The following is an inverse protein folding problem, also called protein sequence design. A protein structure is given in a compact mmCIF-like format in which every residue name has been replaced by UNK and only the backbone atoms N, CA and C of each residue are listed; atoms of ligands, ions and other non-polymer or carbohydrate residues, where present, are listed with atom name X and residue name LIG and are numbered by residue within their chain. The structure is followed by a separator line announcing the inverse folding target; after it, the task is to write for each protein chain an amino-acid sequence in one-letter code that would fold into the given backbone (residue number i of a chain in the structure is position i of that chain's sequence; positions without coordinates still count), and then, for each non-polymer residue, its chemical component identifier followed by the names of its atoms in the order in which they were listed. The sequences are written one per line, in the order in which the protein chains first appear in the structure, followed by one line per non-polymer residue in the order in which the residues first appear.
data_IF_904914538146
#
_entry.id   IF_904914538146
#
_cell.length_a   1.000
_cell.length_b   1.000
_cell.length_c   1.000
_cell.angle_alpha   90.00
_cell.angle_beta   90.00
_cell.angle_gamma   90.00
#
_symmetry.space_group_name_H-M   'P 1'
#
loop_
_entity.id
_entity.type
_entity.pdbx_description
1 polymer ?
#
# COMPACT_ATOMS: atom_id res chain seq x y z
N UNK A 1 -3.99 -1.30 26.36
CA UNK A 1 -3.08 -2.40 25.56
C UNK A 1 -2.25 -1.65 24.41
N UNK A 2 -0.93 -1.62 24.47
CA UNK A 2 -0.15 -1.06 23.38
C UNK A 2 -0.71 -2.24 21.97
N UNK A 3 -0.67 -1.34 20.51
CA UNK A 3 -0.83 -1.62 19.69
C UNK A 3 0.44 -2.18 18.87
N UNK A 4 1.05 -2.85 19.02
CA UNK A 4 2.36 -3.36 18.24
C UNK A 4 2.11 -3.64 16.67
N UNK A 5 1.59 -2.71 15.60
CA UNK A 5 1.52 -2.54 14.67
C UNK A 5 2.42 -3.38 13.68
N UNK A 6 2.88 -3.92 12.95
CA UNK A 6 3.60 -4.33 12.41
C UNK A 6 3.87 -3.81 11.13
N UNK A 7 4.08 -2.28 11.15
CA UNK A 7 4.72 -1.53 9.92
C UNK A 7 5.71 -2.06 9.13
N UNK A 8 6.37 -3.11 9.89
CA UNK A 8 7.78 -3.53 9.29
C UNK A 8 7.10 -4.06 7.12
N UNK A 9 6.09 -3.97 7.02
CA UNK A 9 6.04 -4.51 5.69
C UNK A 9 5.97 -2.95 4.66
N UNK A 10 6.33 -1.88 5.24
CA UNK A 10 6.88 -0.70 4.56
C UNK A 10 7.76 -0.37 5.03
N UNK A 11 8.87 -0.52 6.25
CA UNK A 11 10.04 -0.30 6.24
C UNK A 11 11.30 -0.70 5.65
N UNK A 12 11.34 -0.32 4.55
CA UNK A 12 12.71 -0.75 3.64
C UNK A 12 13.36 -0.49 4.37
N UNK A 13 14.24 -1.52 5.29
CA UNK A 13 15.65 -1.28 6.25
C UNK A 13 16.93 -2.19 5.50
N UNK A 14 16.28 -2.59 4.04
CA UNK A 14 17.72 -3.99 4.17
C UNK A 14 17.69 -3.29 2.91
N UNK A 15 18.93 -3.46 1.90
CA UNK A 15 18.83 -3.67 0.54
C UNK A 15 18.13 -5.10 -0.12
N UNK A 16 17.79 -5.69 0.65
CA UNK A 16 16.94 -7.25 0.48
C UNK A 16 15.52 -6.43 0.39
N UNK A 17 15.27 -5.22 0.35
CA UNK A 17 13.94 -5.16 0.73
C UNK A 17 13.42 -3.87 -0.31
N UNK A 18 13.20 -3.74 -1.54
CA UNK A 18 12.84 -2.72 -2.31
C UNK A 18 11.42 -2.89 -2.61
N UNK A 19 11.06 -1.69 -3.40
CA UNK A 19 10.25 -1.90 -4.24
C UNK A 19 8.97 -0.59 -4.11
N UNK A 20 8.88 -0.08 -5.61
CA UNK A 20 7.67 0.86 -5.52
C UNK A 20 6.13 0.10 -5.68
N UNK A 21 6.01 0.27 -4.07
CA UNK A 21 4.48 -0.52 -3.70
C UNK A 21 3.35 0.71 -3.08
N UNK A 22 2.30 0.88 -4.05
CA UNK A 22 0.84 1.33 -4.12
C UNK A 22 0.65 1.04 -2.59
N UNK A 23 0.19 -0.10 -2.23
CA UNK A 23 -0.77 -0.84 -1.21
C UNK A 23 -0.14 -2.21 -0.86
N UNK A 24 0.14 -3.11 0.60
CA UNK A 24 0.60 -3.59 0.89
C UNK A 24 -0.85 -4.36 1.90
N UNK A 25 -1.22 -5.68 1.86
CA UNK A 25 -2.15 -6.53 2.59
C UNK A 25 -1.71 -7.70 3.19
N UNK A 26 -2.13 -7.98 4.41
CA UNK A 26 -2.27 -8.69 5.15
C UNK A 26 -2.35 -8.99 6.32
N UNK A 27 -1.86 -9.69 6.94
CA UNK A 27 -2.48 -10.24 8.51
C UNK A 27 -1.32 -9.05 9.78
N UNK A 28 -2.15 -8.96 10.79
CA UNK A 28 -1.67 -8.16 11.88
C UNK A 28 -0.41 -8.57 12.58
N UNK A 29 -0.24 -10.25 12.54
CA UNK A 29 0.91 -10.49 13.18
C UNK A 29 1.91 -11.82 12.07
N UNK A 30 1.01 -11.83 11.25
CA UNK A 30 1.51 -13.43 10.73
C UNK A 30 1.67 -12.98 9.58
N UNK A 31 3.04 -12.82 8.42
CA UNK A 31 3.68 -12.29 7.39
C UNK A 31 3.83 -13.38 6.59
N UNK A 32 2.85 -14.50 6.75
CA UNK A 32 3.27 -15.95 5.67
C UNK A 32 2.32 -15.39 4.26
N UNK A 33 1.31 -14.36 4.74
CA UNK A 33 0.29 -14.16 3.38
C UNK A 33 0.76 -12.78 3.03
N UNK A 34 1.45 -12.08 2.01
CA UNK A 34 1.56 -10.90 1.76
C UNK A 34 1.18 -10.46 -0.02
N UNK A 35 0.38 -9.61 -0.33
CA UNK A 35 -0.06 -9.39 -1.09
C UNK A 35 0.76 -7.71 -0.99
N UNK A 36 1.40 -7.59 -2.70
CA UNK A 36 1.79 -6.49 -2.77
C UNK A 36 1.32 -5.63 -4.44
N UNK A 37 1.05 -4.32 -3.97
CA UNK A 37 0.47 -3.64 -5.32
C UNK A 37 1.69 -3.12 -6.14
N UNK A 38 1.61 -2.78 -7.53
CA UNK A 38 2.27 -2.06 -7.89
C UNK A 38 1.74 -1.64 -9.53
N UNK A 39 1.88 0.29 -9.46
CA UNK A 39 1.31 0.97 -10.51
C UNK A 39 1.52 0.46 -11.70
N UNK A 40 2.95 0.42 -11.88
CA UNK A 40 3.93 -0.15 -13.07
C UNK A 40 3.86 -1.26 -13.64
N UNK A 41 4.11 -1.88 -14.71
CA UNK A 41 3.70 -2.77 -15.33
C UNK A 41 4.66 -3.69 -15.10
N UNK A 42 4.74 -4.85 -15.02
CA UNK A 42 5.84 -5.87 -14.87
C UNK A 42 7.16 -5.65 -15.87
N UNK A 43 7.31 -5.07 -16.94
CA UNK A 43 8.17 -5.14 -17.44
C UNK A 43 8.82 -3.04 -16.96
N UNK A 44 8.12 -2.30 -17.00
CA UNK A 44 8.72 -1.00 -16.73
C UNK A 44 9.46 -1.37 -15.14
N UNK A 45 8.89 -2.11 -14.38
CA UNK A 45 9.50 -2.40 -13.16
C UNK A 45 10.38 -3.46 -12.89
N UNK A 46 10.71 -4.51 -13.79
CA UNK A 46 11.91 -4.83 -13.89
C UNK A 46 13.03 -4.45 -14.52
N UNK A 47 12.37 -3.62 -15.20
CA UNK A 47 13.98 -2.47 -15.66
C UNK A 47 14.29 -1.91 -14.80
N UNK A 48 13.63 -1.13 -13.96
CA UNK A 48 14.09 -0.56 -12.59
C UNK A 48 14.91 -1.51 -11.63
N UNK A 49 14.17 -2.33 -11.73
CA UNK A 49 14.55 -3.77 -10.60
C UNK A 49 15.48 -4.49 -11.16
N UNK A 50 16.12 -4.60 -12.47
CA UNK A 50 17.19 -5.60 -13.13
C UNK A 50 17.92 -6.86 -12.15
N UNK A 51 18.34 -6.86 -11.22
CA UNK A 51 19.12 -7.17 -9.77
C UNK A 51 17.95 -7.85 -9.19
N UNK A 52 17.03 -7.63 -9.26
CA UNK A 52 15.96 -8.56 -8.43
C UNK A 52 15.12 -9.61 -8.81
N UNK A 53 15.72 -11.14 -8.40
CA UNK A 53 14.39 -12.31 -8.95
C UNK A 53 13.46 -11.86 -9.06
N UNK A 54 12.60 -12.15 -10.00
CA UNK A 54 11.10 -12.41 -9.97
C UNK A 54 10.92 -13.45 -10.74
N UNK A 55 9.72 -14.21 -9.79
CA UNK A 55 9.23 -15.31 -10.77
C UNK A 55 7.51 -14.84 -11.45
N UNK A 56 7.36 -14.36 -12.87
CA UNK A 56 5.80 -13.95 -12.98
C UNK A 56 5.38 -14.92 -13.37
N UNK A 57 4.23 -15.02 -12.88
CA UNK A 57 3.30 -15.74 -13.64
C UNK A 57 1.91 -14.80 -13.94
N UNK A 58 0.95 -15.40 -14.96
CA UNK A 58 -0.60 -15.05 -15.31
C UNK A 58 -1.38 -15.35 -14.44
N UNK A 59 -2.53 -14.51 -14.30
CA UNK A 59 -3.92 -15.32 -13.54
C UNK A 59 -4.98 -14.64 -14.26
N UNK A 60 -6.08 -15.56 -14.58
CA UNK A 60 -6.94 -14.77 -15.56
C UNK A 60 -8.17 -14.81 -14.50
N UNK A 61 -8.37 -13.68 -13.95
CA UNK A 61 -9.92 -13.30 -13.67
C UNK A 61 -10.69 -12.65 -14.82
N UNK A 62 -11.95 -13.26 -14.79
CA UNK A 62 -13.10 -12.98 -16.03
C UNK A 62 -12.83 -12.25 -16.88
N UNK A 63 -11.64 -13.18 -17.61
CA UNK A 63 -11.39 -13.15 -19.03
C UNK A 63 -10.73 -12.09 -19.19
N UNK A 64 -10.00 -11.52 -17.86
CA UNK A 64 -8.90 -10.27 -17.98
C UNK A 64 -7.42 -11.66 -17.60
N UNK A 65 -6.01 -10.90 -18.35
CA UNK A 65 -4.64 -11.22 -17.65
C UNK A 65 -4.29 -10.70 -16.92
N UNK A 66 -4.10 -11.19 -15.67
CA UNK A 66 -3.39 -10.06 -14.71
C UNK A 66 -1.95 -10.54 -14.44
N UNK A 67 -1.27 -9.65 -14.79
CA UNK A 67 0.23 -9.54 -14.31
C UNK A 67 0.67 -9.74 -13.04
N UNK A 68 1.70 -10.97 -12.78
CA UNK A 68 1.93 -11.12 -10.94
C UNK A 68 3.33 -11.47 -10.92
N UNK A 69 3.68 -11.71 -10.20
CA UNK A 69 6.01 -11.90 -9.82
C UNK A 69 5.44 -12.50 -7.97
N UNK A 70 6.20 -13.60 -8.50
CA UNK A 70 6.91 -13.93 -6.81
C UNK A 70 8.09 -13.23 -6.66
N UNK A 71 8.43 -12.33 -5.71
CA UNK A 71 9.38 -11.99 -5.17
C UNK A 71 9.28 -11.72 -3.59
N UNK A 72 11.04 -12.56 -3.54
CA UNK A 72 11.28 -12.75 -2.27
C UNK A 72 9.97 -13.57 -1.27
N UNK A 73 9.11 -14.53 -1.89
CA UNK A 73 8.37 -15.13 -1.02
C UNK A 73 6.92 -14.66 -1.06
N UNK A 74 6.76 -13.42 -1.39
CA UNK A 74 5.42 -12.34 -1.45
C UNK A 74 4.75 -12.55 -2.63
N UNK A 75 3.65 -12.52 -2.85
CA UNK A 75 2.42 -11.48 -4.02
C UNK A 75 2.93 -10.52 -4.58
N UNK A 76 3.28 -10.17 -5.89
CA UNK A 76 2.95 -9.00 -6.23
C UNK A 76 1.95 -8.84 -7.60
N UNK A 77 1.36 -7.95 -7.70
CA UNK A 77 0.43 -7.52 -8.90
C UNK A 77 0.69 -6.32 -9.26
N UNK A 78 0.88 -6.14 -10.61
CA UNK A 78 1.73 -4.80 -11.44
C UNK A 78 0.41 -4.58 -12.21
N UNK A 79 0.51 -3.03 -12.55
CA UNK A 79 -0.47 -2.39 -13.52
C UNK A 79 -1.67 -2.07 -12.23
N UNK A 80 -1.62 -2.20 -11.00
CA UNK A 80 -3.00 -1.88 -10.26
C UNK A 80 -2.74 -0.09 -9.48
N UNK A 81 -3.94 0.22 -10.18
CA UNK A 81 -4.65 2.02 -9.72
C UNK A 81 -5.32 1.48 -8.56
N UNK A 82 -4.44 2.09 -7.77
CA UNK A 82 -5.34 1.80 -6.12
C UNK A 82 -6.24 2.13 -5.86
N UNK A 83 -6.72 3.71 -6.97
CA UNK A 83 -7.77 4.41 -6.79
C UNK A 83 -9.15 3.90 -7.34
N UNK A 84 -8.55 2.24 -8.24
CA UNK A 84 -9.71 1.98 -8.57
C UNK A 84 -9.85 0.55 -8.17
N UNK A 85 -11.52 0.35 -7.37
CA UNK A 85 -11.86 -0.87 -6.54
C UNK A 85 -11.44 -2.27 -7.16
N UNK A 86 -11.48 -1.90 -8.70
CA UNK A 86 -11.82 -2.86 -9.48
C UNK A 86 -10.39 -4.05 -9.72
N UNK A 87 -9.33 -3.10 -9.25
CA UNK A 87 -8.06 -3.52 -9.68
C UNK A 87 -7.62 -3.96 -8.17
N UNK A 88 -7.98 -3.37 -7.14
CA UNK A 88 -7.92 -3.76 -5.98
C UNK A 88 -8.49 -5.86 -5.92
N UNK A 89 -9.41 -5.40 -6.42
CA UNK A 89 -10.32 -6.72 -6.53
C UNK A 89 -9.56 -7.74 -6.92
N UNK A 90 -9.26 -7.73 -7.90
CA UNK A 90 -8.21 -8.51 -9.31
C UNK A 90 -7.04 -9.00 -8.45
N UNK A 91 -6.23 -8.12 -7.63
CA UNK A 91 -4.65 -8.54 -7.22
C UNK A 91 -4.99 -8.92 -6.13
N UNK A 92 -5.94 -8.62 -5.10
CA UNK A 92 -6.80 -9.48 -3.76
C UNK A 92 -7.36 -10.51 -4.33
N UNK A 93 -7.48 -10.96 -5.78
CA UNK A 93 -8.52 -12.22 -6.09
C UNK A 93 -6.35 -13.38 -6.33
N UNK A 94 -5.97 -12.65 -6.96
CA UNK A 94 -4.72 -13.28 -7.41
C UNK A 94 -4.08 -13.61 -6.17
N UNK A 95 -3.76 -13.12 -5.40
CA UNK A 95 -3.34 -13.44 -3.98
C UNK A 95 -3.41 -14.49 -3.29
N UNK A 96 -5.20 -14.54 -2.69
CA UNK A 96 -6.05 -15.31 -2.45
C UNK A 96 -6.27 -16.64 -3.15
N UNK A 97 -5.94 -16.58 -4.38
CA UNK A 97 -5.57 -18.09 -5.12
C UNK A 97 -4.16 -18.68 -5.07
N UNK A 98 -3.41 -17.99 -4.66
CA UNK A 98 -1.83 -18.12 -4.88
C UNK A 98 -1.69 -18.93 -3.66
N UNK A 99 -2.33 -18.18 -2.70
CA UNK A 99 -2.18 -18.65 -1.32
C UNK A 99 -3.07 -19.08 -0.74
N UNK A 100 -3.99 -20.10 -1.71
CA UNK A 100 -4.96 -20.52 -1.55
C UNK A 100 -5.90 -20.33 -0.01
N UNK A 101 -6.15 -19.11 0.19
CA UNK A 101 -6.77 -18.36 1.24
C UNK A 101 -8.24 -17.97 0.66
N UNK A 102 -9.18 -17.54 1.47
CA UNK A 102 -10.38 -16.22 0.99
C UNK A 102 -9.50 -15.07 1.40
N UNK A 103 -10.35 -14.07 0.06
CA UNK A 103 -9.93 -12.74 -0.46
C UNK A 103 -10.07 -11.83 1.08
N UNK A 104 -11.00 -12.45 1.48
CA UNK A 104 -11.08 -11.25 3.03
C UNK A 104 -10.46 -11.09 4.02
N UNK A 105 -8.93 -12.43 3.76
CA UNK A 105 -8.15 -12.57 4.96
C UNK A 105 -6.74 -11.47 4.29
N UNK A 106 -6.80 -10.85 3.29
CA UNK A 106 -5.92 -9.24 3.03
C UNK A 106 -6.57 -8.37 3.25
N UNK A 107 -7.97 -8.08 3.07
CA UNK A 107 -8.63 -6.70 3.25
C UNK A 107 -8.91 -5.88 4.59
N UNK A 108 -8.49 -6.48 5.75
CA UNK A 108 -8.85 -6.02 7.10
C UNK A 108 -7.60 -5.23 7.61
N UNK A 109 -6.40 -5.15 7.59
CA UNK A 109 -5.54 -4.45 7.39
C UNK A 109 -4.51 -3.77 6.14
N UNK A 110 -4.47 -2.53 5.62
CA UNK A 110 -4.00 -2.29 4.46
C UNK A 110 -2.80 -1.05 4.79
N UNK A 111 -1.68 -1.39 4.27
CA UNK A 111 -0.35 0.00 4.09
C UNK A 111 0.01 0.24 3.01
N UNK A 112 0.35 1.14 3.15
CA UNK A 112 1.09 2.61 2.26
C UNK A 112 2.21 2.86 3.13
N UNK A 113 3.32 3.43 2.43
CA UNK A 113 4.41 4.02 2.99
C UNK A 113 4.34 5.63 2.48
N UNK A 114 3.62 5.73 1.43
CA UNK A 114 3.30 7.37 0.33
C UNK A 114 2.56 6.69 -0.54
N UNK A 115 1.68 7.48 -0.58
CA UNK A 115 1.07 7.34 -2.29
C UNK A 115 1.79 8.93 -2.78
N UNK A 116 2.12 8.18 -3.94
CA UNK A 116 2.65 9.17 -5.01
C UNK A 116 1.95 9.89 -5.82
N UNK A 117 1.40 11.14 -6.09
CA UNK A 117 1.22 11.41 -8.06
C UNK A 117 2.37 11.34 -9.02
N UNK A 118 1.18 10.83 -9.51
CA UNK A 118 2.47 10.84 -10.80
C UNK A 118 2.77 12.03 -11.14
N UNK A 119 3.90 12.81 -11.61
CA UNK A 119 4.44 14.10 -12.01
C UNK A 119 4.43 14.86 -11.10
N UNK A 120 4.95 14.76 -9.72
CA UNK A 120 4.65 15.09 -8.73
C UNK A 120 5.82 16.57 -8.51
N UNK A 121 7.05 15.91 -9.55
CA UNK A 121 7.68 17.15 -9.31
C UNK A 121 7.56 18.01 -10.66
N UNK A 122 6.42 18.21 -11.04
CA UNK A 122 6.35 19.44 -12.28
C UNK A 122 4.76 20.35 -11.68
N UNK A 123 4.39 19.97 -10.43
CA UNK A 123 3.17 20.71 -9.31
C UNK A 123 3.68 21.54 -8.48
N UNK A 124 3.25 22.76 -8.46
CA UNK A 124 3.58 23.62 -7.38
C UNK A 124 3.14 23.31 -5.85
N UNK A 125 3.36 23.55 -4.84
CA UNK A 125 3.23 22.81 -3.76
C UNK A 125 1.36 23.04 -3.39
N UNK A 126 1.03 23.82 -3.56
CA UNK A 126 -0.87 24.07 -3.30
C UNK A 126 -1.38 22.79 -4.51
N UNK A 127 -0.85 22.41 -5.77
CA UNK A 127 -1.83 21.49 -6.29
C UNK A 127 -1.39 19.94 -6.22
N UNK A 128 -0.44 19.83 -6.18
CA UNK A 128 0.43 18.70 -5.20
C UNK A 128 -0.12 18.35 -3.92
N UNK A 129 -0.32 19.10 -2.72
CA UNK A 129 -0.90 18.82 -1.81
C UNK A 129 -2.54 17.94 -1.77
N UNK A 130 -3.67 19.39 -3.33
CA UNK A 130 -4.59 18.86 -3.30
C UNK A 130 -4.84 17.11 -4.32
N UNK A 131 -3.62 17.19 -5.33
CA UNK A 131 -3.64 15.60 -5.86
C UNK A 131 -3.28 15.41 -5.07
N UNK A 132 -2.68 15.01 -4.26
CA UNK A 132 -2.35 14.13 -3.00
C UNK A 132 -3.46 13.39 -1.96
N UNK A 133 -4.44 15.04 -1.56
CA UNK A 133 -5.47 14.57 -0.70
C UNK A 133 -6.29 13.97 -1.80
N UNK A 134 -6.79 14.05 -3.17
CA UNK A 134 -7.52 13.70 -3.77
C UNK A 134 -7.38 11.44 -4.40
N UNK A 135 -5.88 12.02 -4.13
CA UNK A 135 -5.12 10.22 -4.05
C UNK A 135 -5.71 9.51 -3.28
N UNK A 136 -5.48 10.10 -1.38
CA UNK A 136 -5.93 9.13 -0.52
C UNK A 136 -7.10 9.11 -0.38
N UNK A 137 -8.12 10.18 -0.97
CA UNK A 137 -9.78 9.92 -0.93
C UNK A 137 -10.03 8.67 -1.44
N UNK A 138 -9.66 8.66 -2.96
CA UNK A 138 -9.84 8.03 -4.10
C UNK A 138 -9.42 6.51 -3.74
N UNK A 139 -8.29 6.04 -3.07
CA UNK A 139 -7.29 5.11 -2.49
C UNK A 139 -8.52 4.37 -1.43
N UNK A 140 -8.55 5.28 -0.19
CA UNK A 140 -9.80 5.30 0.77
C UNK A 140 -11.98 4.29 0.41
N UNK A 141 -11.82 5.18 -0.65
CA UNK A 141 -12.95 4.66 -1.47
C UNK A 141 -13.08 3.33 -1.79
N UNK A 142 -11.95 3.49 -2.67
CA UNK A 142 -11.27 2.08 -3.33
C UNK A 142 -11.41 0.48 -2.64
N UNK A 143 -10.71 1.07 -1.54
CA UNK A 143 -10.28 0.05 -0.19
C UNK A 143 -12.08 -0.44 0.37
N UNK A 144 -12.75 0.58 0.77
CA UNK A 144 -13.84 0.00 1.32
C UNK A 144 -14.88 -0.56 -0.15
N UNK A 145 -14.87 0.37 -1.00
CA UNK A 145 -15.77 -0.77 -2.57
C UNK A 145 -15.21 -2.51 -2.60
N UNK A 146 -13.84 -2.56 -2.40
CA UNK A 146 -13.09 -4.29 -2.55
C UNK A 146 -13.33 -4.48 -1.15
N UNK A 147 -13.60 -3.80 -0.47
CA UNK A 147 -13.94 -4.94 1.33
C UNK A 147 -15.35 -5.11 1.06
N UNK A 148 -16.14 -4.54 0.89
CA UNK A 148 -18.14 -4.59 0.18
C UNK A 148 -18.02 -5.87 -0.86
N UNK A 149 -17.16 -5.83 -2.00
CA UNK A 149 -17.15 -6.53 -2.75
C UNK A 149 -16.95 -8.11 -2.29
N UNK A 150 -15.67 -8.36 -1.37
CA UNK A 150 -15.78 -9.74 -0.84
C UNK A 150 -16.53 -9.82 0.30
N UNK A 151 -17.78 -8.88 1.03
CA UNK A 151 -18.72 -9.31 1.66
C UNK A 151 -17.64 -9.12 3.20
N UNK A 152 -16.76 -8.36 3.19
CA UNK A 152 -16.51 -8.29 4.66
C UNK A 152 -17.16 -7.19 5.42
N UNK A 153 -17.17 -7.88 6.87
CA UNK A 153 -18.23 -6.83 7.97
C UNK A 153 -17.04 -6.66 8.88
N UNK A 154 -17.69 -5.33 9.40
CA UNK A 154 -16.64 -4.70 10.44
C UNK A 154 -15.97 -3.50 10.26
N UNK A 155 -14.75 -3.99 10.60
CA UNK A 155 -13.78 -2.58 10.53
C UNK A 155 -12.47 -3.52 9.65
N UNK A 156 -11.84 -2.04 8.94
CA UNK A 156 -11.04 -2.24 8.09
C UNK A 156 -9.89 -1.39 8.60
N UNK A 157 -8.56 -1.69 8.42
CA UNK A 157 -7.68 -0.79 8.99
C UNK A 157 -6.66 -0.30 7.61
N UNK A 158 -6.69 1.18 7.28
CA UNK A 158 -5.92 1.29 6.46
C UNK A 158 -4.76 2.44 7.12
N UNK A 159 -3.76 1.62 7.00
CA UNK A 159 -2.26 2.34 7.66
C UNK A 159 -1.33 2.73 6.80
N UNK A 160 -1.24 4.43 7.01
CA UNK A 160 -0.35 5.14 6.44
C UNK A 160 1.11 5.50 6.95
N UNK A 161 2.17 4.99 6.77
CA UNK A 161 3.37 5.71 6.95
C UNK A 161 3.76 6.86 6.55
N UNK A 162 4.01 7.88 7.37
CA UNK A 162 4.63 9.18 7.09
C UNK A 162 5.31 9.93 7.25
N UNK A 163 6.66 10.29 6.89
CA UNK A 163 8.00 10.60 7.12
C UNK A 163 7.86 12.19 7.80
N UNK A 164 8.24 12.14 8.81
CA UNK A 164 7.97 13.26 9.78
C UNK A 164 8.59 14.69 9.16
N UNK A 165 9.89 14.17 8.72
CA UNK A 165 10.76 15.51 8.06
C UNK A 165 10.40 16.31 6.96
N UNK A 166 9.56 14.74 6.08
CA UNK A 166 9.22 15.55 4.87
C UNK A 166 8.25 14.78 4.09
N UNK A 167 6.97 15.17 5.00
CA UNK A 167 5.76 15.07 4.37
C UNK A 167 5.38 15.16 2.98
N UNK A 168 4.70 14.24 2.35
CA UNK A 168 4.25 14.84 1.23
C UNK A 168 2.84 15.00 1.25
N UNK A 169 2.15 14.93 2.14
CA UNK A 169 0.67 15.88 2.31
C UNK A 169 0.93 16.52 3.96
N UNK A 170 0.46 17.64 4.49
CA UNK A 170 0.36 17.87 5.35
C UNK A 170 -0.82 17.07 6.44
N UNK A 171 -0.36 16.42 8.00
CA UNK A 171 -1.30 15.53 8.90
C UNK A 171 -2.62 16.50 8.67
N UNK A 172 -3.13 17.63 8.53
CA UNK A 172 -4.24 17.89 8.59
C UNK A 172 -5.37 17.56 7.38
N UNK A 173 -4.63 18.00 6.33
CA UNK A 173 -4.85 17.65 4.68
C UNK A 173 -4.96 16.25 4.51
N UNK A 174 -4.15 15.47 5.30
CA UNK A 174 -4.03 13.70 5.15
C UNK A 174 -5.22 13.42 5.44
N UNK A 175 -5.63 13.93 6.62
CA UNK A 175 -6.64 13.12 7.92
C UNK A 175 -8.13 13.69 7.32
N UNK A 176 -8.01 14.87 7.08
CA UNK A 176 -9.33 15.55 6.17
C UNK A 176 -9.28 14.68 4.54
N UNK A 177 -8.49 14.48 3.81
CA UNK A 177 -8.00 13.62 3.05
C UNK A 177 -9.17 12.06 3.27
N UNK A 178 -8.49 11.18 4.46
CA UNK A 178 -9.04 10.11 4.86
C UNK A 178 -10.82 10.13 5.26
N UNK A 179 -11.57 11.08 5.78
CA UNK A 179 -12.38 11.03 6.47
C UNK A 179 -13.27 11.90 5.33
N UNK A 180 -13.02 12.27 4.41
CA UNK A 180 -13.77 12.76 3.08
C UNK A 180 -13.52 10.89 2.33
N UNK A 181 -12.96 10.30 2.52
CA UNK A 181 -12.89 9.05 1.54
C UNK A 181 -13.72 7.94 2.73
N UNK A 182 -14.68 8.29 3.56
CA UNK A 182 -15.05 7.23 4.23
C UNK A 182 -14.47 6.83 5.99
N UNK A 183 -13.24 7.35 5.90
CA UNK A 183 -13.22 7.13 7.96
C UNK A 183 -13.50 7.85 8.45
N UNK A 184 -14.04 6.76 9.23
CA UNK A 184 -14.73 6.85 11.02
C UNK A 184 -14.07 7.38 12.05
N UNK A 185 -12.82 6.97 11.46
CA UNK A 185 -11.70 7.40 13.01
C UNK A 185 -10.84 7.71 12.10
N UNK A 186 -9.82 8.57 12.62
CA UNK A 186 -8.11 8.91 11.81
C UNK A 186 -7.13 8.90 13.44
N UNK A 187 -6.67 8.07 13.26
CA UNK A 187 -5.20 8.35 14.86
C UNK A 187 -3.87 8.22 14.06
N UNK A 188 -3.31 8.56 14.81
CA UNK A 188 -1.61 8.88 14.77
C UNK A 188 -0.89 7.62 16.44
N UNK A 189 -0.45 6.83 15.46
CA UNK A 189 0.19 5.46 16.57
C UNK A 189 1.13 6.65 17.49
N UNK A 190 1.12 6.40 18.88
CA UNK A 190 1.73 7.06 20.32
C UNK A 190 3.03 6.78 20.44
N UNK A 191 3.36 6.26 19.10
CA UNK A 191 4.95 5.54 19.33
C UNK A 191 5.38 6.53 17.89
N UNK A 192 6.32 7.00 17.88
CA UNK A 192 7.54 7.34 16.79
C UNK A 192 8.22 6.14 16.42
N UNK A 193 8.14 5.24 15.44
CA UNK A 193 8.99 4.27 15.15
C UNK A 193 9.93 5.20 14.29
N UNK A 194 10.94 4.33 14.65
CA UNK A 194 12.81 4.26 13.83
C UNK A 194 13.10 3.03 12.77
N UNK A 195 13.09 3.99 11.59
CA UNK A 195 13.53 2.73 10.46
C UNK A 195 14.43 2.95 9.82
N UNK A 196 15.23 2.00 9.44
CA UNK A 196 15.91 2.51 8.15
C UNK A 196 14.99 2.18 6.72
N UNK A 197 15.19 3.48 6.30
CA UNK A 197 14.59 3.72 4.85
C UNK A 197 15.63 3.84 4.07
N UNK A 198 15.75 2.83 2.84
CA UNK A 198 16.78 2.76 1.80
C UNK A 198 15.89 3.44 0.35
N UNK A 199 17.34 4.31 -0.41
CA UNK A 199 16.83 4.95 -1.52
C UNK A 199 16.32 3.40 -2.41
N UNK A 200 15.46 3.69 -3.70
CA UNK A 200 14.66 2.65 -4.25
C UNK A 200 15.91 1.41 -4.85
N UNK A 201 17.20 2.26 -5.36
CA UNK A 201 18.32 1.89 -5.75
C UNK A 201 18.58 0.75 -4.94
N UNK A 202 18.74 0.80 -3.52
CA UNK A 202 19.46 -0.09 -2.35
C UNK A 202 21.05 0.69 -1.95
N UNK A 203 21.38 1.70 -2.69
CA UNK A 203 22.49 2.26 -2.41
C UNK A 203 22.59 3.20 -1.11
N UNK A 204 22.03 4.23 -0.79
CA UNK A 204 21.71 4.54 0.36
C UNK A 204 20.92 4.36 1.58
N UNK A 205 20.92 4.49 2.63
CA UNK A 205 20.52 4.46 3.84
C UNK A 205 19.95 5.43 5.08
N UNK A 206 18.91 5.74 5.29
CA UNK A 206 18.73 7.01 5.74
C UNK A 206 18.04 6.40 7.72
N UNK A 207 18.59 6.75 8.85
CA UNK A 207 17.12 6.39 9.62
C UNK A 207 16.35 7.39 9.69
N UNK A 208 14.70 7.30 9.28
CA UNK A 208 13.55 7.80 9.10
C UNK A 208 12.59 7.54 10.44
N UNK A 209 12.31 8.77 11.43
CA UNK A 209 11.07 8.37 12.17
C UNK A 209 9.80 9.20 11.23
N UNK A 210 9.14 7.94 11.56
CA UNK A 210 8.11 8.03 10.84
C UNK A 210 6.80 8.14 11.78
N UNK A 211 6.15 8.53 11.49
CA UNK A 211 4.39 8.78 12.28
C UNK A 211 3.33 7.54 11.38
N UNK A 212 3.07 6.72 12.45
CA UNK A 212 2.27 5.27 11.66
C UNK A 212 0.69 6.45 11.98
N UNK A 213 -0.09 6.69 10.58
CA UNK A 213 -1.38 6.97 10.85
C UNK A 213 -2.17 5.85 10.50
N UNK A 214 -3.36 6.28 10.87
CA UNK A 214 -4.47 4.84 10.94
C UNK A 214 -5.60 5.76 10.46
N UNK A 215 -5.86 5.22 9.03
CA UNK A 215 -7.86 5.34 8.78
C UNK A 215 -8.41 3.99 9.76
N UNK A 216 -9.67 4.11 9.94
CA UNK A 216 -10.43 3.19 9.96
C UNK A 216 -11.66 3.50 9.49
N UNK A 217 -12.27 2.18 8.52
CA UNK A 217 -13.45 1.97 8.08
C UNK A 217 -14.27 1.07 8.44
N UNK A 218 -15.53 1.32 8.57
CA UNK A 218 -16.51 0.51 8.93
C UNK A 218 -17.59 0.18 7.70
N UNK A 219 -17.05 -0.83 7.74
CA UNK A 219 -17.54 -1.77 6.37
C UNK A 219 -19.27 -2.47 6.77
#
# INVERSE_FOLDING_TARGET
MLFETVATSMAEGSPKFKMDVSLVFGGRKEREKVLRTCFDSIEVWSKKYASVGASPFECEINSKTNFAAIIEGEVWVFGVDSTNYLDIVAAVTVAAKWYKVSPQAFMRNIYTKNLNMEGEHLMETAALIQANKSLYTGVSLAIQEAAKYFGVVGEVDFWIMSNSKNPKIPKPDLHQALREGGAVGSAVAKKNYRYTSGSNDGKERRQIITHLHLAKFNI
#
